data_IF_521090585237
#
_entry.id   IF_521090585237
#
_cell.length_a   1.000
_cell.length_b   1.000
_cell.length_c   1.000
_cell.angle_alpha   90.00
_cell.angle_beta   90.00
_cell.angle_gamma   90.00
#
_symmetry.space_group_name_H-M   'P 1'
#
loop_
_entity.id
_entity.type
_entity.pdbx_description
1 polymer ?
#
# COMPACT_ATOMS: atom_id res chain seq x y z
N UNK A 1 -1.58 -13.98 5.10
CA UNK A 1 -2.24 -12.58 5.80
C UNK A 1 -1.88 -11.17 5.34
N UNK A 2 -2.48 -10.58 4.25
CA UNK A 2 -2.44 -8.96 4.30
C UNK A 2 -2.43 -8.14 5.02
N UNK A 3 -3.44 -8.08 6.13
CA UNK A 3 -3.44 -7.86 7.20
C UNK A 3 -2.89 -7.87 8.23
N UNK A 4 -1.93 -9.06 8.18
CA UNK A 4 -1.09 -9.80 9.51
C UNK A 4 -0.83 -9.14 11.06
N UNK A 5 -1.21 -10.21 11.88
CA UNK A 5 -1.43 -9.72 13.59
C UNK A 5 -0.02 -8.74 13.71
N UNK A 6 0.94 -7.93 13.40
CA UNK A 6 1.73 -7.05 13.30
C UNK A 6 1.41 -5.94 13.31
N UNK A 7 0.25 -5.27 11.93
CA UNK A 7 -0.02 -4.92 11.51
C UNK A 7 -1.02 -4.14 12.20
N UNK A 8 -2.01 -5.04 13.17
CA UNK A 8 -2.87 -4.44 14.15
C UNK A 8 -2.45 -4.03 15.79
N UNK A 9 -1.50 -4.24 15.98
CA UNK A 9 -0.99 -4.50 17.12
C UNK A 9 -0.22 -2.73 17.45
N UNK A 10 -0.02 -2.05 16.24
CA UNK A 10 -0.96 -0.25 16.57
C UNK A 10 -1.29 0.32 15.31
N UNK A 11 -2.28 1.22 16.55
CA UNK A 11 -2.85 2.13 15.94
C UNK A 11 -2.18 3.16 15.33
N UNK A 12 -0.79 3.57 15.51
CA UNK A 12 0.25 4.65 14.58
C UNK A 12 0.90 4.76 13.46
N UNK A 13 0.92 3.50 13.14
CA UNK A 13 1.23 2.87 11.52
C UNK A 13 0.49 3.85 10.42
N UNK A 14 1.19 4.43 9.74
CA UNK A 14 0.47 4.98 8.53
C UNK A 14 1.07 4.43 7.15
N UNK A 15 0.35 3.10 6.96
CA UNK A 15 0.56 2.32 5.82
C UNK A 15 0.73 3.55 4.13
N UNK A 16 1.98 3.78 4.09
CA UNK A 16 2.10 4.35 3.04
C UNK A 16 1.78 3.75 1.48
N UNK A 17 2.11 2.53 1.49
CA UNK A 17 2.37 1.37 0.13
C UNK A 17 2.43 0.23 0.55
N UNK A 18 1.86 -1.15 -0.17
CA UNK A 18 1.76 -2.15 -0.08
C UNK A 18 1.54 -2.87 -1.33
N UNK A 19 1.99 -3.99 -1.63
CA UNK A 19 1.85 -4.78 -2.62
C UNK A 19 1.93 -6.67 -2.55
N UNK A 20 1.01 -7.02 -3.24
CA UNK A 20 1.03 -8.77 -3.34
C UNK A 20 1.11 -9.19 -5.06
N UNK A 21 0.67 -10.06 -4.93
CA UNK A 21 0.87 -10.61 -6.25
C UNK A 21 -0.05 -10.00 -7.51
N UNK A 22 -1.45 -9.55 -6.61
CA UNK A 22 -2.56 -9.16 -8.03
C UNK A 22 -2.66 -7.58 -7.65
N UNK A 23 -2.24 -6.94 -6.41
CA UNK A 23 -2.26 -5.37 -6.05
C UNK A 23 -1.01 -4.61 -5.72
N UNK A 24 -1.26 -3.46 -5.92
CA UNK A 24 0.03 -1.98 -5.49
C UNK A 24 -1.53 -1.14 -4.76
N UNK A 25 -1.28 -1.22 -3.32
CA UNK A 25 -1.92 0.09 -2.48
C UNK A 25 -1.38 1.08 -2.11
N UNK A 26 -1.87 2.09 -2.69
CA UNK A 26 -1.01 3.38 -2.79
C UNK A 26 -2.00 4.52 -1.44
N UNK A 27 -1.18 4.95 -0.89
CA UNK A 27 -2.08 5.94 0.43
C UNK A 27 -0.81 7.05 0.74
N UNK A 28 -1.21 8.22 0.13
CA UNK A 28 0.22 9.28 0.33
C UNK A 28 0.61 10.21 1.81
N UNK A 29 -1.02 10.27 2.45
CA UNK A 29 -0.83 10.50 4.05
C UNK A 29 -2.23 9.91 4.82
N UNK A 30 -1.72 8.22 5.21
CA UNK A 30 -2.91 8.01 5.69
C UNK A 30 -3.27 8.56 7.18
N UNK A 31 -4.78 8.31 7.63
CA UNK A 31 -4.73 8.97 8.95
C UNK A 31 -4.83 7.48 9.16
N UNK A 32 -4.05 7.41 10.89
CA UNK A 32 -3.62 5.93 11.28
C UNK A 32 -5.02 5.56 12.08
N UNK A 33 -5.61 6.63 12.32
CA UNK A 33 -6.60 6.16 12.87
C UNK A 33 -8.15 5.39 12.53
N UNK A 34 -8.29 5.79 11.32
CA UNK A 34 -9.56 5.48 9.96
C UNK A 34 -8.66 4.25 9.75
N UNK A 35 -7.69 4.31 8.82
CA UNK A 35 -7.22 3.14 8.23
C UNK A 35 -6.66 2.41 9.01
N UNK A 36 -6.54 2.25 10.58
CA UNK A 36 -5.99 1.46 11.26
C UNK A 36 -7.68 0.71 11.29
N UNK A 37 -8.64 0.90 11.77
CA UNK A 37 -10.14 0.69 11.68
C UNK A 37 -10.33 -0.43 10.39
N UNK A 38 -10.04 0.52 9.07
CA UNK A 38 -10.24 -0.53 8.50
C UNK A 38 -9.51 -1.63 7.95
N UNK A 39 -8.34 -1.24 8.61
CA UNK A 39 -7.18 -2.90 8.62
C UNK A 39 -8.05 -4.11 9.51
N UNK A 40 -8.45 -3.51 10.39
CA UNK A 40 -9.27 -4.39 11.52
C UNK A 40 -10.48 -4.96 10.86
N UNK A 41 -10.99 -4.40 9.93
CA UNK A 41 -12.31 -5.18 9.34
C UNK A 41 -12.30 -5.79 8.78
N UNK A 42 -10.94 -5.92 7.50
CA UNK A 42 -10.35 -6.37 6.82
C UNK A 42 -9.59 -7.71 7.26
N UNK A 43 -9.16 -7.42 8.22
CA UNK A 43 -8.27 -8.63 9.21
C UNK A 43 -9.75 -9.77 9.65
N UNK A 44 -10.98 -9.19 10.15
CA UNK A 44 -11.72 -10.19 10.39
C UNK A 44 -12.91 -10.63 9.39
N UNK A 45 -12.53 -10.64 8.28
CA UNK A 45 -12.86 -11.16 6.80
C UNK A 45 -12.08 -12.27 6.80
N UNK A 46 -12.78 -13.55 6.96
CA UNK A 46 -12.48 -14.80 7.06
C UNK A 46 -11.51 -14.96 5.22
N UNK A 47 -12.02 -14.35 4.50
CA UNK A 47 -11.12 -13.49 2.96
C UNK A 47 -10.77 -12.41 3.07
N UNK A 48 -9.90 -12.18 2.14
CA UNK A 48 -9.77 -10.50 1.95
C UNK A 48 -8.73 -10.19 1.40
N UNK A 49 -9.23 -9.89 0.79
CA UNK A 49 -8.02 -8.78 -0.61
C UNK A 49 -8.12 -7.25 -0.85
N UNK A 50 -6.59 -6.68 -1.07
CA UNK A 50 -6.93 -5.21 -1.56
C UNK A 50 -8.50 -4.75 -2.34
N UNK A 51 -8.82 -5.68 -2.33
CA UNK A 51 -9.96 -4.67 -3.21
C UNK A 51 -11.29 -4.68 -2.59
N UNK A 52 -10.85 -5.51 -1.19
CA UNK A 52 -12.14 -5.23 0.02
C UNK A 52 -11.96 -4.03 0.32
N UNK A 53 -10.97 -3.30 0.17
CA UNK A 53 -10.38 -2.52 1.41
C UNK A 53 -11.30 -0.92 0.75
N UNK A 54 -11.51 -0.06 1.63
CA UNK A 54 -13.32 0.89 1.51
C UNK A 54 -12.08 2.11 1.05
N UNK A 55 -11.65 2.19 -0.30
CA UNK A 55 -11.37 3.37 -1.36
C UNK A 55 -11.60 4.98 -0.77
N UNK A 56 -12.57 4.74 -0.01
CA UNK A 56 -13.09 6.68 0.78
C UNK A 56 -11.93 6.86 2.04
N UNK A 57 -11.55 5.78 2.92
CA UNK A 57 -10.90 5.58 3.51
C UNK A 57 -9.02 5.93 3.23
N UNK A 58 -8.97 5.97 1.26
CA UNK A 58 -7.56 6.54 1.36
C UNK A 58 -7.64 7.68 1.08
N UNK A 59 -6.00 8.46 1.41
CA UNK A 59 -6.18 9.45 1.53
C UNK A 59 -6.07 10.52 0.03
N UNK A 60 -6.29 11.83 -0.12
CA UNK A 60 -6.25 12.34 -1.31
C UNK A 60 -5.33 11.60 -2.04
N UNK A 61 -5.41 10.94 -3.89
CA UNK A 61 -4.09 10.71 -4.26
C UNK A 61 -3.69 9.43 -4.35
N UNK A 62 -4.26 8.92 -3.32
CA UNK A 62 -4.34 7.12 -3.26
C UNK A 62 -4.89 6.54 -3.98
N UNK A 63 -4.78 5.09 -3.88
CA UNK A 63 -5.75 4.15 -4.59
C UNK A 63 -5.02 2.83 -4.71
N UNK A 64 -5.64 1.97 -5.46
CA UNK A 64 -5.07 0.60 -5.41
C UNK A 64 -5.55 0.13 -6.86
N UNK A 65 -3.99 -0.19 -7.33
CA UNK A 65 -3.69 -0.66 -8.77
C UNK A 65 -3.82 -2.23 -9.09
N UNK A 66 -4.13 -2.69 -10.11
CA UNK A 66 -3.51 -3.86 -10.79
C UNK A 66 -1.89 -3.72 -11.14
N UNK A 67 -1.57 -5.15 -10.54
CA UNK A 67 -0.07 -5.29 -10.47
C UNK A 67 0.07 -5.88 -11.93
N UNK A 68 -0.79 -6.23 -12.71
CA UNK A 68 -1.30 -7.11 -14.10
C UNK A 68 -1.02 -5.48 -15.18
N UNK A 69 -1.05 -4.69 -14.79
CA UNK A 69 -1.68 -3.20 -15.64
C UNK A 69 -0.38 -3.46 -16.46
N UNK A 70 -0.40 -2.32 -17.61
CA UNK A 70 0.60 -2.26 -18.27
C UNK A 70 1.45 -0.67 -17.91
N UNK A 71 0.74 0.21 -17.28
CA UNK A 71 1.00 1.44 -16.65
C UNK A 71 -0.07 1.67 -15.95
N UNK A 72 0.44 2.25 -15.06
CA UNK A 72 -0.18 3.20 -13.98
C UNK A 72 -0.16 4.79 -13.97
N UNK A 73 -0.92 5.19 -14.02
CA UNK A 73 -0.92 6.73 -13.78
C UNK A 73 -1.68 7.42 -11.98
N UNK A 74 -0.22 7.72 -11.88
CA UNK A 74 -0.16 8.32 -10.09
C UNK A 74 -0.83 9.85 -10.23
N UNK A 75 -1.25 10.02 -9.11
CA UNK A 75 -1.12 11.23 -8.52
C UNK A 75 -0.06 12.07 -8.33
N UNK A 76 -0.23 13.72 -8.20
CA UNK A 76 0.91 14.54 -8.16
C UNK A 76 1.40 13.81 -6.22
N UNK A 77 0.08 13.72 -5.01
CA UNK A 77 0.37 12.59 -4.37
C UNK A 77 1.24 11.63 -3.94
N UNK A 78 0.40 10.80 -4.65
CA UNK A 78 1.28 9.90 -4.75
C UNK A 78 2.94 9.74 -5.38
N UNK A 79 3.11 10.62 -6.24
CA UNK A 79 4.41 10.39 -6.97
C UNK A 79 5.34 11.14 -6.06
N UNK A 80 5.24 12.40 -4.97
CA UNK A 80 5.65 12.98 -4.09
C UNK A 80 5.95 12.09 -3.00
N UNK A 81 5.07 10.85 -2.42
CA UNK A 81 5.10 10.08 -1.71
C UNK A 81 6.36 8.82 -1.33
N UNK A 82 6.66 8.69 -2.97
CA UNK A 82 6.97 8.13 -3.62
C UNK A 82 8.67 8.02 -4.30
N UNK A 83 8.54 9.84 -4.30
CA UNK A 83 10.30 10.45 -4.86
C UNK A 83 10.10 10.23 -6.58
N UNK A 84 9.06 10.27 -7.25
CA UNK A 84 8.70 9.82 -8.51
C UNK A 84 8.23 11.24 -9.10
N UNK A 85 9.44 11.11 -9.97
CA UNK A 85 9.05 12.19 -11.59
C UNK A 85 7.82 12.47 -12.65
N UNK A 86 8.07 10.80 -13.09
CA UNK A 86 6.77 10.45 -13.76
C UNK A 86 5.60 10.49 -13.49
N UNK A 87 4.26 11.08 -14.33
CA UNK A 87 2.93 10.60 -14.07
C UNK A 87 2.42 9.36 -14.25
N UNK A 88 3.26 8.74 -15.09
CA UNK A 88 2.74 7.23 -15.68
C UNK A 88 4.25 6.03 -15.34
N UNK A 89 3.70 5.11 -14.50
CA UNK A 89 4.62 4.39 -14.13
C UNK A 89 4.37 3.02 -14.58
N UNK A 90 5.45 1.71 -14.99
CA UNK A 90 5.23 0.24 -15.01
C UNK A 90 4.65 -0.20 -13.51
N UNK A 91 3.74 -0.65 -13.06
CA UNK A 91 3.44 -1.61 -11.56
C UNK A 91 4.92 -2.12 -11.10
N UNK A 92 6.30 -2.20 -11.52
CA UNK A 92 7.52 -2.79 -11.14
C UNK A 92 8.47 -1.79 -10.83
N UNK A 93 8.05 -0.38 -12.19
CA UNK A 93 8.84 1.15 -11.30
C UNK A 93 8.34 1.56 -10.01
N UNK A 94 6.92 0.80 -9.80
CA UNK A 94 6.05 1.85 -8.52
C UNK A 94 6.86 1.04 -7.53
N UNK A 95 6.77 -0.29 -7.51
CA UNK A 95 7.07 -1.19 -6.38
C UNK A 95 8.31 -0.91 -6.20
N UNK A 96 9.46 -0.78 -7.20
CA UNK A 96 10.45 -0.81 -6.64
C UNK A 96 11.02 0.98 -6.05
N UNK A 97 10.24 2.15 -6.49
CA UNK A 97 10.27 2.98 -5.41
C UNK A 97 9.60 3.32 -4.35
N UNK A 98 8.66 2.47 -3.83
CA UNK A 98 7.82 2.17 -2.61
C UNK A 98 9.34 1.51 -2.18
N UNK A 99 9.94 0.75 -2.48
CA UNK A 99 11.10 -0.21 -1.74
C UNK A 99 12.20 0.40 -1.15
N UNK A 100 12.34 1.73 -2.14
CA UNK A 100 13.38 2.84 -1.65
C UNK A 100 13.04 4.20 -1.32
N UNK A 101 11.36 4.05 -0.78
CA UNK A 101 10.85 5.22 -0.34
C UNK A 101 11.56 5.41 1.07
N UNK A 102 11.38 6.66 1.39
CA UNK A 102 11.89 7.30 2.90
C UNK A 102 10.84 6.93 3.69
N UNK A 103 10.60 5.67 4.58
CA UNK A 103 9.59 5.34 5.74
C UNK A 103 10.93 4.55 6.34
N UNK A 104 9.87 4.52 7.15
CA UNK A 104 10.90 4.12 8.87
C UNK A 104 11.05 2.92 9.34
N UNK A 105 9.74 1.92 8.56
CA UNK A 105 9.84 0.43 8.87
C UNK A 105 8.94 0.03 7.21
N UNK A 106 10.29 -1.38 6.33
CA UNK A 106 9.40 -2.01 5.96
C UNK A 106 9.09 -3.48 6.25
N UNK A 107 7.90 -3.84 6.09
CA UNK A 107 7.31 -4.88 6.63
C UNK A 107 7.56 -6.12 5.68
N UNK A 108 8.12 -7.34 5.90
CA UNK A 108 7.55 -8.21 5.14
C UNK A 108 6.76 -9.17 5.79
N UNK A 109 5.47 -9.29 5.50
CA UNK A 109 4.33 -10.62 6.14
C UNK A 109 4.05 -11.91 5.23
N UNK A 110 5.38 -12.17 4.66
CA UNK A 110 5.46 -13.21 4.09
C UNK A 110 6.67 -14.26 3.94
N UNK A 111 6.46 -15.84 3.90
CA UNK A 111 7.40 -16.50 3.82
C UNK A 111 8.26 -16.63 2.60
N UNK A 112 9.71 -16.71 2.26
CA UNK A 112 10.68 -16.30 1.23
C UNK A 112 10.90 -15.54 0.78
N UNK A 113 10.31 -13.84 0.95
CA UNK A 113 11.15 -13.09 0.56
C UNK A 113 12.55 -12.23 0.59
N UNK A 114 13.11 -12.32 0.02
CA UNK A 114 14.58 -11.43 -0.04
C UNK A 114 14.45 -10.45 -1.33
N UNK A 115 15.43 -9.70 -0.55
CA UNK A 115 15.17 -8.68 -1.10
C UNK A 115 16.81 -8.61 -2.07
N UNK A 116 16.85 -8.35 -2.97
CA UNK A 116 17.97 -8.48 -3.97
C UNK A 116 18.07 -7.03 -4.52
#
# INVERSE_FOLDING_TARGET
>A
DVFGNGMMLSKHIKLQGAFNHMHIFVDPDPDPAKTHAERVRLFNLGRSSWSDYDIKKISKGGGIYERSAKTIKLSPEARACFGLTKDTVSPNELIQAMLRAPVDLLWFGGIGTYIK
#
